data_IF_901512979662
#
_entry.id   IF_901512979662
#
_cell.length_a   1.000
_cell.length_b   1.000
_cell.length_c   1.000
_cell.angle_alpha   90.00
_cell.angle_beta   90.00
_cell.angle_gamma   90.00
#
_symmetry.space_group_name_H-M   'P 1'
#
loop_
_entity.id
_entity.type
_entity.pdbx_description
1 polymer ?
#
# COMPACT_ATOMS: atom_id res chain seq x y z
N UNK A 1 29.48 36.59 45.53
CA UNK A 1 28.99 37.54 46.73
C UNK A 1 27.93 38.73 45.74
N UNK A 2 27.06 38.51 47.11
CA UNK A 2 25.39 38.45 46.85
C UNK A 2 24.13 39.58 46.92
N UNK A 3 22.91 38.88 46.42
CA UNK A 3 21.62 39.47 47.08
C UNK A 3 21.38 40.56 47.68
N UNK A 4 20.39 41.17 47.57
CA UNK A 4 18.83 40.16 47.88
C UNK A 4 17.66 40.91 47.35
N UNK A 5 16.66 40.00 47.19
CA UNK A 5 15.58 39.70 47.71
C UNK A 5 14.16 40.80 47.73
N UNK A 6 12.87 40.90 47.50
CA UNK A 6 11.59 40.00 48.11
C UNK A 6 10.63 39.75 47.92
N UNK A 7 10.32 38.56 47.58
CA UNK A 7 8.54 38.19 48.03
C UNK A 7 7.28 39.05 47.79
N UNK A 8 6.28 39.01 47.36
CA UNK A 8 5.14 38.17 48.07
C UNK A 8 3.90 38.20 46.85
N UNK A 9 3.03 36.53 47.13
CA UNK A 9 1.61 36.35 47.17
C UNK A 9 1.35 36.43 48.25
N UNK A 10 -0.14 36.18 48.89
CA UNK A 10 -1.06 35.37 47.89
C UNK A 10 -2.72 36.18 48.21
N UNK A 11 -3.90 35.65 47.21
CA UNK A 11 -4.75 35.21 48.26
C UNK A 11 -6.14 34.77 47.70
N UNK A 12 -6.56 33.97 48.00
CA UNK A 12 -7.86 33.49 47.24
C UNK A 12 -9.19 33.84 48.66
N UNK A 13 -10.57 33.96 47.65
CA UNK A 13 -11.22 33.92 48.76
C UNK A 13 -12.52 33.31 48.06
N UNK A 14 -13.71 32.34 48.93
CA UNK A 14 -14.63 31.86 49.24
C UNK A 14 -16.12 32.45 49.24
N UNK A 15 -17.19 31.88 48.64
CA UNK A 15 -18.39 31.97 49.41
C UNK A 15 -18.97 32.66 50.23
N UNK A 16 -20.60 33.24 50.00
CA UNK A 16 -21.28 32.52 50.83
C UNK A 16 -22.88 32.26 49.71
N UNK A 17 -23.55 31.15 50.36
CA UNK A 17 -24.71 30.77 50.57
C UNK A 17 -25.53 31.25 51.47
N UNK A 18 -26.93 31.96 50.93
CA UNK A 18 -27.94 31.42 51.90
C UNK A 18 -29.23 31.96 51.02
N UNK A 19 -30.53 30.97 50.99
CA UNK A 19 -32.13 30.95 51.42
C UNK A 19 -33.17 31.66 51.00
N UNK A 20 -34.24 30.92 50.28
CA UNK A 20 -35.56 30.97 50.92
C UNK A 20 -36.31 32.39 49.95
N UNK A 21 -37.37 32.14 49.18
CA UNK A 21 -38.85 32.17 49.83
C UNK A 21 -39.71 31.38 48.87
N UNK A 22 -41.20 31.22 49.90
CA UNK A 22 -42.36 30.25 49.25
C UNK A 22 -42.95 30.81 48.73
N UNK A 23 -43.65 30.19 47.34
CA UNK A 23 -45.37 30.16 47.86
C UNK A 23 -46.05 29.25 47.29
N UNK A 24 -47.03 28.75 47.92
CA UNK A 24 -47.71 27.72 47.79
C UNK A 24 -48.66 27.89 46.67
N UNK A 25 -49.19 27.10 46.28
CA UNK A 25 -51.13 26.57 45.53
C UNK A 25 -51.21 24.93 45.78
N UNK A 26 -52.60 24.73 46.69
CA UNK A 26 -53.00 23.85 46.64
C UNK A 26 -53.85 23.37 44.85
N UNK A 27 -54.38 22.26 44.85
CA UNK A 27 -54.96 21.49 45.57
C UNK A 27 -54.95 19.60 44.42
N UNK A 28 -55.14 18.53 44.90
CA UNK A 28 -55.78 17.44 43.93
C UNK A 28 -54.95 15.98 44.24
N UNK A 29 -55.43 15.63 45.81
CA UNK A 29 -55.47 14.11 46.00
C UNK A 29 -56.38 13.44 44.70
N UNK A 30 -55.41 12.32 44.10
CA UNK A 30 -56.15 11.03 43.62
C UNK A 30 -55.20 10.06 43.89
N UNK A 31 -55.48 8.88 44.28
CA UNK A 31 -55.14 7.26 44.64
C UNK A 31 -54.29 6.57 43.90
N UNK A 32 -53.09 6.51 44.04
CA UNK A 32 -51.78 4.94 43.53
C UNK A 32 -52.10 4.42 42.16
N UNK A 33 -51.03 4.89 41.97
CA UNK A 33 -50.66 3.64 40.49
C UNK A 33 -49.27 3.81 40.24
N UNK A 34 -48.70 2.40 41.40
CA UNK A 34 -47.29 2.57 41.22
C UNK A 34 -46.59 1.75 39.85
N UNK A 35 -46.01 3.09 39.17
CA UNK A 35 -45.57 2.58 37.87
C UNK A 35 -44.23 1.70 38.24
N UNK A 36 -43.96 0.41 37.65
CA UNK A 36 -42.96 -0.41 38.01
C UNK A 36 -42.13 0.41 37.09
N UNK A 37 -40.87 0.74 37.61
CA UNK A 37 -39.57 1.35 36.77
C UNK A 37 -39.17 0.21 35.93
N UNK A 38 -39.53 -1.22 35.18
CA UNK A 38 -38.77 -1.82 34.45
C UNK A 38 -38.01 -1.41 33.20
N UNK A 39 -36.55 -0.84 33.64
CA UNK A 39 -35.68 -0.52 32.44
C UNK A 39 -35.71 -2.23 31.55
N UNK A 40 -35.30 -1.85 30.11
CA UNK A 40 -34.96 -3.55 29.65
C UNK A 40 -34.32 -4.29 30.74
N UNK A 41 -34.90 -5.56 30.22
CA UNK A 41 -34.66 -7.04 30.85
C UNK A 41 -32.65 -6.79 30.80
N UNK A 42 -32.49 -7.04 31.63
CA UNK A 42 -30.93 -7.39 31.84
C UNK A 42 -30.68 -9.02 30.89
N UNK A 43 -30.20 -9.36 30.52
CA UNK A 43 -30.67 -11.39 29.70
C UNK A 43 -30.24 -11.95 30.60
N UNK A 44 -30.45 -12.90 30.75
CA UNK A 44 -30.80 -13.93 32.05
C UNK A 44 -29.11 -14.63 31.85
N UNK A 45 -28.30 -15.00 33.13
CA UNK A 45 -26.95 -15.73 32.68
C UNK A 45 -27.07 -16.72 31.66
N UNK A 46 -27.94 -17.64 31.52
CA UNK A 46 -28.01 -18.53 29.95
C UNK A 46 -28.27 -18.18 28.94
N UNK A 47 -29.16 -16.74 28.46
CA UNK A 47 -29.31 -16.59 27.34
C UNK A 47 -28.17 -15.61 26.71
N UNK A 48 -27.57 -15.32 27.34
CA UNK A 48 -25.93 -14.17 27.13
C UNK A 48 -25.07 -15.31 26.99
N UNK A 49 -25.20 -16.58 27.48
CA UNK A 49 -23.89 -17.44 26.90
C UNK A 49 -24.54 -18.13 25.71
N UNK A 50 -25.61 -18.28 25.41
CA UNK A 50 -25.87 -18.73 24.48
C UNK A 50 -26.01 -18.27 23.01
N UNK A 51 -26.00 -16.70 23.38
CA UNK A 51 -25.80 -15.93 22.14
C UNK A 51 -24.16 -15.39 22.02
N UNK A 52 -23.53 -15.53 23.07
CA UNK A 52 -21.74 -15.86 22.90
C UNK A 52 -21.61 -17.07 22.57
N UNK A 53 -21.97 -17.95 22.40
CA UNK A 53 -21.88 -19.53 21.52
C UNK A 53 -21.67 -19.33 20.40
N UNK A 54 -22.90 -18.67 19.87
CA UNK A 54 -23.49 -18.66 18.58
C UNK A 54 -22.55 -17.52 17.71
N UNK A 55 -21.72 -16.66 18.44
CA UNK A 55 -21.23 -15.24 17.76
C UNK A 55 -19.73 -15.98 17.92
N UNK A 56 -19.30 -16.66 18.46
CA UNK A 56 -18.03 -17.59 18.78
C UNK A 56 -18.06 -18.78 17.49
N UNK A 57 -18.63 -19.50 17.40
CA UNK A 57 -19.10 -20.49 16.00
C UNK A 57 -19.05 -19.67 14.88
N UNK A 58 -19.78 -18.67 14.89
CA UNK A 58 -20.14 -17.85 13.46
C UNK A 58 -18.37 -17.01 13.27
N UNK A 59 -18.01 -16.74 14.23
CA UNK A 59 -16.53 -15.60 13.79
C UNK A 59 -15.53 -16.96 14.04
N UNK A 60 -15.79 -18.34 14.10
CA UNK A 60 -14.83 -19.33 14.30
C UNK A 60 -15.02 -20.13 12.36
N UNK A 61 -16.15 -19.53 12.06
CA UNK A 61 -16.80 -19.92 10.72
C UNK A 61 -16.04 -19.25 9.75
N UNK A 62 -16.26 -18.15 10.14
CA UNK A 62 -15.86 -16.57 9.27
C UNK A 62 -14.03 -16.87 9.14
N UNK A 63 -13.67 -17.12 9.94
CA UNK A 63 -12.08 -17.80 9.80
C UNK A 63 -11.22 -18.19 8.83
N UNK A 64 -10.81 -17.10 7.67
CA UNK A 64 -10.06 -17.78 6.32
C UNK A 64 -8.45 -17.70 6.55
N UNK A 65 -7.45 -19.02 5.68
CA UNK A 65 -6.32 -19.02 5.79
C UNK A 65 -5.75 -19.14 4.49
N UNK A 66 -6.01 -17.78 4.11
CA UNK A 66 -5.80 -17.86 2.09
C UNK A 66 -4.38 -18.77 1.87
N UNK A 67 -4.80 -19.31 0.07
CA UNK A 67 -4.06 -19.94 -0.34
C UNK A 67 -3.91 -21.20 0.81
N UNK A 68 -4.26 -21.69 1.13
CA UNK A 68 -3.59 -22.78 2.47
C UNK A 68 -3.34 -24.04 2.01
N UNK A 69 -3.55 -24.42 0.24
CA UNK A 69 -3.34 -25.66 -0.26
C UNK A 69 -2.11 -25.33 -1.06
N UNK A 70 -1.32 -24.06 -1.29
CA UNK A 70 -0.62 -23.85 -1.80
C UNK A 70 0.61 -22.36 -0.94
N UNK A 71 0.41 -23.01 0.28
CA UNK A 71 1.63 -21.64 0.82
C UNK A 71 2.99 -21.52 1.00
N UNK A 72 3.67 -20.27 0.05
CA UNK A 72 4.54 -19.64 -0.39
C UNK A 72 5.63 -18.89 0.01
N UNK A 73 4.57 -18.07 1.29
CA UNK A 73 5.47 -17.05 2.25
C UNK A 73 4.60 -16.41 3.13
N UNK A 74 4.75 -15.87 3.98
CA UNK A 74 4.00 -15.39 5.59
C UNK A 74 2.79 -14.79 5.18
N UNK A 75 2.00 -15.90 6.14
CA UNK A 75 0.17 -15.22 6.40
C UNK A 75 0.04 -14.60 7.61
N UNK A 76 -0.72 -13.98 6.85
CA UNK A 76 -2.22 -13.34 8.23
C UNK A 76 -2.63 -13.94 8.82
N UNK A 77 -2.55 -14.23 10.39
CA UNK A 77 -3.20 -14.69 11.18
C UNK A 77 -4.28 -13.65 12.03
N UNK A 78 -5.23 -13.34 11.89
CA UNK A 78 -5.81 -12.65 13.04
C UNK A 78 -6.10 -12.77 14.55
N UNK A 79 -5.38 -11.99 15.04
CA UNK A 79 -5.70 -11.65 16.35
C UNK A 79 -7.51 -11.27 16.98
N UNK A 80 -8.18 -10.89 16.20
CA UNK A 80 -9.47 -10.77 16.42
C UNK A 80 -10.41 -11.26 15.16
N UNK A 81 -11.67 -11.61 15.73
CA UNK A 81 -12.27 -12.35 15.09
C UNK A 81 -13.69 -11.23 14.59
N UNK A 82 -14.86 -11.86 14.30
CA UNK A 82 -15.91 -11.07 14.51
C UNK A 82 -16.69 -10.82 15.20
N UNK A 83 -17.39 -10.09 16.05
CA UNK A 83 -18.46 -9.75 17.43
C UNK A 83 -17.09 -9.32 18.30
N UNK A 84 -15.72 -9.20 18.11
CA UNK A 84 -14.94 -8.90 19.36
C UNK A 84 -14.15 -10.07 19.92
N UNK A 85 -14.29 -11.05 19.14
CA UNK A 85 -13.75 -12.49 19.47
C UNK A 85 -11.80 -12.11 19.42
N UNK A 86 -11.50 -12.99 20.63
CA UNK A 86 -9.96 -13.24 20.26
C UNK A 86 -9.69 -14.15 20.05
N UNK A 87 -9.13 -14.49 19.35
CA UNK A 87 -8.16 -15.58 18.36
C UNK A 87 -6.73 -15.86 18.90
N UNK A 88 -6.46 -17.21 19.52
CA UNK A 88 -5.67 -17.69 19.31
C UNK A 88 -4.97 -18.64 18.26
N UNK A 89 -3.84 -18.62 17.77
CA UNK A 89 -3.61 -20.07 16.98
C UNK A 89 -2.47 -20.72 17.79
N UNK A 90 -2.30 -21.83 17.35
CA UNK A 90 -1.44 -23.02 17.16
C UNK A 90 -1.03 -23.75 15.93
N UNK A 91 0.21 -24.05 15.99
CA UNK A 91 1.08 -25.11 15.05
C UNK A 91 1.18 -26.21 15.50
N UNK A 92 0.72 -27.22 14.57
CA UNK A 92 1.74 -28.42 14.85
C UNK A 92 3.13 -28.65 14.53
N UNK A 93 3.68 -28.02 13.43
CA UNK A 93 4.87 -27.73 12.94
C UNK A 93 5.43 -26.14 13.15
N UNK A 94 5.44 -25.60 14.67
CA UNK A 94 6.19 -24.56 14.15
C UNK A 94 7.63 -23.97 14.00
N UNK A 95 7.81 -25.10 13.57
CA UNK A 95 9.55 -24.63 12.43
C UNK A 95 9.18 -24.32 11.13
N UNK A 96 7.83 -25.00 10.70
CA UNK A 96 7.58 -24.49 9.49
C UNK A 96 6.36 -23.48 9.16
N UNK A 97 5.66 -23.23 9.86
CA UNK A 97 4.38 -22.40 10.46
C UNK A 97 4.15 -22.25 11.89
N UNK A 98 5.05 -20.29 11.96
CA UNK A 98 4.56 -20.22 13.48
C UNK A 98 3.39 -19.98 14.17
N UNK A 99 2.76 -19.64 15.03
CA UNK A 99 1.45 -19.45 15.51
C UNK A 99 1.09 -17.82 14.67
N UNK A 100 2.26 -17.30 14.59
CA UNK A 100 2.06 -15.70 14.45
C UNK A 100 2.25 -15.54 12.30
N UNK A 101 2.67 -16.41 11.76
CA UNK A 101 2.06 -16.50 10.26
C UNK A 101 3.39 -16.45 9.63
N UNK A 102 4.38 -16.51 10.43
CA UNK A 102 5.92 -16.75 9.64
C UNK A 102 5.64 -18.04 9.05
N UNK A 103 6.59 -17.77 7.69
CA UNK A 103 6.63 -19.32 6.83
C UNK A 103 8.03 -20.17 6.65
N UNK A 104 8.44 -21.01 6.86
CA UNK A 104 10.07 -21.10 6.62
C UNK A 104 9.85 -22.48 6.03
N UNK A 105 9.98 -22.38 4.25
CA UNK A 105 9.24 -23.04 3.66
C UNK A 105 10.83 -24.64 3.87
N UNK A 106 10.55 -25.66 3.02
CA UNK A 106 12.13 -26.53 2.26
C UNK A 106 12.13 -25.95 1.55
N UNK A 107 13.78 -26.75 1.68
CA UNK A 107 14.15 -26.34 0.34
C UNK A 107 13.97 -26.49 -1.20
N UNK A 108 14.54 -26.09 -1.93
CA UNK A 108 14.92 -26.32 -3.44
C UNK A 108 14.84 -28.23 -3.43
N UNK A 109 14.03 -28.61 -4.31
CA UNK A 109 14.06 -30.44 -4.58
C UNK A 109 13.54 -31.05 -3.31
N UNK A 110 12.96 -30.60 -1.84
CA UNK A 110 12.59 -31.36 -0.97
C UNK A 110 10.87 -31.24 -1.38
N UNK A 111 10.32 -32.15 -0.79
CA UNK A 111 8.80 -32.22 -0.71
C UNK A 111 7.94 -31.22 -0.07
N UNK A 112 7.03 -30.79 -0.43
CA UNK A 112 6.25 -29.70 -0.14
C UNK A 112 5.81 -30.74 1.61
N UNK A 113 5.47 -29.36 2.51
CA UNK A 113 5.16 -30.05 4.04
C UNK A 113 3.91 -30.16 4.38
N UNK A 114 2.75 -30.52 5.10
CA UNK A 114 1.91 -30.44 5.46
C UNK A 114 1.59 -30.18 6.56
N UNK A 115 1.14 -28.53 7.06
CA UNK A 115 0.90 -28.06 8.79
C UNK A 115 -0.43 -27.71 8.73
N UNK A 116 -0.99 -28.35 10.45
CA UNK A 116 -2.15 -27.94 10.99
C UNK A 116 -2.19 -26.87 11.70
N UNK A 117 -2.39 -25.46 11.46
CA UNK A 117 -2.88 -24.87 12.46
C UNK A 117 -4.34 -24.90 12.69
N UNK A 118 -4.37 -24.56 14.26
CA UNK A 118 -5.98 -24.79 14.98
C UNK A 118 -5.59 -23.13 15.25
N UNK A 119 -7.16 -22.47 15.24
CA UNK A 119 -7.34 -21.21 15.99
C UNK A 119 -8.36 -21.65 16.92
N UNK A 120 -8.37 -21.16 18.13
CA UNK A 120 -9.10 -21.18 19.38
C UNK A 120 -9.90 -19.52 19.40
N UNK A 121 -11.38 -19.67 18.86
CA UNK A 121 -11.86 -18.00 19.13
C UNK A 121 -12.79 -18.27 20.49
N UNK A 122 -12.36 -17.12 20.69
CA UNK A 122 -12.97 -17.11 22.48
C UNK A 122 -13.64 -15.32 22.42
N UNK A 123 -14.75 -15.82 23.35
CA UNK A 123 -15.83 -14.35 23.76
C UNK A 123 -16.19 -15.28 25.22
N UNK A 124 -15.81 -14.12 26.25
CA UNK A 124 -15.84 -14.40 28.03
C UNK A 124 -15.25 -15.91 27.78
N UNK A 125 -16.69 -16.63 28.86
CA UNK A 125 -15.97 -18.08 28.97
C UNK A 125 -16.03 -19.04 27.92
N UNK A 126 -16.74 -18.56 26.61
CA UNK A 126 -17.05 -19.51 25.44
C UNK A 126 -16.15 -19.62 24.53
N UNK A 127 -15.81 -20.73 23.88
CA UNK A 127 -14.60 -21.23 23.08
C UNK A 127 -15.14 -22.12 22.08
N UNK A 128 -14.62 -21.96 20.40
CA UNK A 128 -15.15 -22.54 19.55
C UNK A 128 -13.45 -22.30 18.92
N UNK A 129 -13.04 -23.81 18.36
CA UNK A 129 -11.62 -24.73 17.14
C UNK A 129 -11.96 -24.57 16.13
N UNK A 130 -11.15 -23.98 15.27
CA UNK A 130 -11.22 -24.53 13.62
C UNK A 130 -9.82 -24.69 13.34
N UNK A 131 -9.47 -25.62 12.73
CA UNK A 131 -8.56 -26.52 12.14
C UNK A 131 -8.20 -25.97 10.56
N UNK A 132 -7.09 -25.89 10.50
CA UNK A 132 -7.11 -25.59 8.81
C UNK A 132 -5.70 -26.36 8.54
N UNK A 133 -5.69 -27.57 7.41
CA UNK A 133 -4.32 -28.24 7.18
C UNK A 133 -4.07 -27.41 5.69
N UNK A 134 -2.43 -26.94 6.16
CA UNK A 134 -2.11 -25.92 5.32
C UNK A 134 -1.11 -26.93 4.21
N UNK A 135 -0.78 -26.37 2.99
CA UNK A 135 0.25 -27.01 2.37
C UNK A 135 1.50 -26.15 2.21
N UNK A 136 2.66 -26.40 2.13
CA UNK A 136 3.75 -25.46 2.34
C UNK A 136 4.24 -25.71 1.09
N UNK A 137 4.90 -25.17 0.37
CA UNK A 137 5.79 -25.29 -1.10
C UNK A 137 7.39 -25.03 -0.36
N UNK A 138 7.93 -26.05 -1.13
CA UNK A 138 9.46 -26.24 -1.48
C UNK A 138 10.10 -24.08 -1.96
N UNK A 139 10.94 -23.73 -1.78
CA UNK A 139 11.47 -22.58 -2.33
C UNK A 139 11.76 -22.88 -3.75
N UNK A 140 11.67 -22.03 -4.39
CA UNK A 140 12.04 -22.27 -5.68
C UNK A 140 13.60 -22.47 -6.31
N UNK A 141 13.92 -22.72 -7.23
CA UNK A 141 15.29 -22.57 -7.64
C UNK A 141 15.40 -21.11 -8.16
N UNK A 142 16.63 -20.71 -7.78
CA UNK A 142 16.82 -19.38 -7.83
C UNK A 142 18.29 -19.44 -8.58
N UNK A 143 17.48 -18.66 -9.70
CA UNK A 143 18.01 -18.56 -11.28
C UNK A 143 18.58 -17.14 -11.11
N UNK A 144 19.75 -16.88 -12.17
CA UNK A 144 20.00 -15.45 -12.81
C UNK A 144 19.11 -14.87 -13.47
N UNK A 145 18.88 -13.49 -13.34
CA UNK A 145 18.22 -12.74 -14.45
C UNK A 145 18.69 -12.58 -15.38
N UNK A 146 17.97 -12.63 -16.54
CA UNK A 146 18.46 -12.06 -18.10
C UNK A 146 17.85 -11.41 -19.09
N UNK A 147 16.92 -10.58 -18.03
CA UNK A 147 15.73 -9.13 -18.73
C UNK A 147 15.38 -8.98 -17.91
N UNK A 148 14.31 -8.06 -18.24
CA UNK A 148 13.16 -7.50 -17.27
C UNK A 148 11.91 -7.04 -17.89
N UNK A 149 10.82 -7.29 -17.36
CA UNK A 149 9.46 -7.32 -17.72
C UNK A 149 9.18 -6.00 -16.85
N UNK A 150 8.59 -5.28 -18.13
CA UNK A 150 8.11 -3.80 -17.68
C UNK A 150 6.01 -3.99 -17.82
N UNK A 151 5.98 -3.48 -16.79
CA UNK A 151 4.31 -3.19 -16.70
C UNK A 151 4.02 -1.88 -16.47
N UNK A 152 3.19 -1.25 -17.44
CA UNK A 152 2.88 -0.41 -17.92
C UNK A 152 1.24 0.46 -18.34
N UNK A 153 1.26 1.47 -18.33
CA UNK A 153 -0.35 2.09 -19.06
C UNK A 153 0.50 3.35 -20.51
N UNK A 154 -0.98 3.46 -20.81
CA UNK A 154 -0.34 3.94 -21.97
C UNK A 154 -1.29 5.39 -21.81
N UNK A 155 -1.61 5.62 -20.55
CA UNK A 155 -2.50 7.52 -20.74
C UNK A 155 -3.95 7.23 -20.97
N UNK A 156 -4.44 8.44 -20.73
CA UNK A 156 -6.35 8.60 -21.12
C UNK A 156 -6.33 9.29 -22.10
N UNK A 157 -6.03 8.94 -23.43
CA UNK A 157 -5.74 9.69 -24.74
C UNK A 157 -6.65 8.61 -25.61
N UNK A 158 -6.71 7.28 -24.83
CA UNK A 158 -7.73 6.05 -25.85
C UNK A 158 -8.38 5.36 -25.02
N UNK A 159 -9.50 4.45 -25.10
CA UNK A 159 -10.18 4.24 -24.56
C UNK A 159 -10.01 2.46 -23.60
N UNK A 160 -8.62 2.06 -23.91
CA UNK A 160 -8.07 1.32 -23.60
C UNK A 160 -7.11 1.40 -22.81
N UNK A 161 -6.30 2.40 -23.31
CA UNK A 161 -5.07 3.37 -22.39
C UNK A 161 -4.71 3.27 -20.90
N UNK A 162 -6.07 3.41 -20.33
CA UNK A 162 -5.73 3.12 -18.85
C UNK A 162 -6.63 1.36 -18.62
N UNK A 163 -5.06 0.62 -18.96
CA UNK A 163 -5.43 -0.28 -18.67
C UNK A 163 -4.04 -1.21 -18.87
N UNK A 164 -3.54 -2.20 -17.90
CA UNK A 164 -2.27 -2.73 -17.85
C UNK A 164 -1.50 -3.14 -19.04
N UNK A 165 -0.72 -2.79 -19.78
CA UNK A 165 0.43 -3.21 -21.01
C UNK A 165 1.88 -3.79 -20.46
N UNK A 166 2.42 -4.86 -21.26
CA UNK A 166 3.54 -4.98 -21.03
C UNK A 166 4.21 -5.27 -21.89
N UNK A 167 5.87 -4.86 -21.71
CA UNK A 167 7.11 -5.36 -22.90
C UNK A 167 8.18 -6.26 -21.98
N UNK A 168 8.94 -7.12 -22.77
CA UNK A 168 10.11 -7.73 -22.22
C UNK A 168 11.72 -6.61 -22.78
N UNK A 169 12.80 -6.42 -21.76
CA UNK A 169 13.34 -5.85 -22.98
C UNK A 169 14.67 -7.04 -23.56
N UNK A 170 15.17 -6.48 -24.66
CA UNK A 170 16.02 -7.24 -25.24
C UNK A 170 17.43 -7.75 -24.54
N UNK A 171 17.07 -9.02 -23.84
CA UNK A 171 18.09 -9.52 -22.53
C UNK A 171 18.49 -8.58 -21.84
N UNK A 172 19.40 -8.51 -20.91
CA UNK A 172 20.32 -7.64 -20.06
C UNK A 172 19.92 -5.85 -20.62
N UNK A 173 19.51 -5.58 -21.64
CA UNK A 173 19.51 -4.26 -22.24
C UNK A 173 18.26 -3.71 -21.75
N UNK A 174 18.13 -2.86 -20.56
CA UNK A 174 17.19 -2.18 -19.90
C UNK A 174 16.69 -0.99 -20.67
N UNK A 175 17.32 -0.21 -21.97
CA UNK A 175 17.02 0.79 -22.77
C UNK A 175 16.19 0.27 -24.04
N UNK A 176 16.09 -1.04 -24.48
CA UNK A 176 15.59 -1.62 -25.96
C UNK A 176 14.14 -2.71 -25.63
N UNK A 177 13.49 -2.23 -25.97
CA UNK A 177 12.05 -3.06 -25.27
C UNK A 177 11.03 -3.78 -26.84
N UNK A 178 10.51 -4.76 -26.33
CA UNK A 178 9.63 -5.19 -27.52
C UNK A 178 8.19 -5.44 -26.76
N UNK A 179 6.87 -4.80 -27.09
CA UNK A 179 5.76 -4.86 -26.36
C UNK A 179 5.29 -6.22 -26.61
N UNK A 180 4.73 -6.87 -25.66
CA UNK A 180 4.05 -7.92 -25.32
C UNK A 180 2.63 -7.78 -26.03
N UNK A 181 1.86 -8.83 -26.73
CA UNK A 181 0.16 -8.96 -26.89
C UNK A 181 0.11 -8.10 -27.87
N UNK A 182 1.35 -7.57 -29.19
CA UNK A 182 1.05 -6.85 -29.87
C UNK A 182 0.38 -5.25 -29.63
N UNK A 183 1.07 -4.87 -28.33
CA UNK A 183 0.74 -3.47 -28.05
C UNK A 183 -0.28 -3.47 -27.34
N UNK A 184 -1.51 -4.72 -26.96
CA UNK A 184 -2.67 -4.88 -26.59
C UNK A 184 -3.02 -4.89 -24.56
N UNK A 185 -3.53 -4.25 -24.16
CA UNK A 185 -4.31 -4.83 -22.86
C UNK A 185 -3.59 -5.96 -22.02
N UNK A 186 -2.53 -6.45 -21.49
CA UNK A 186 -2.71 -8.16 -20.82
C UNK A 186 -3.49 -7.99 -19.62
N UNK A 187 -4.39 -7.10 -18.88
CA UNK A 187 -4.89 -7.24 -17.90
C UNK A 187 -5.74 -5.85 -17.85
N UNK A 188 -6.96 -6.26 -17.65
CA UNK A 188 -8.09 -5.13 -17.83
C UNK A 188 -9.18 -5.27 -16.33
N UNK A 189 -8.90 -3.81 -16.15
CA UNK A 189 -10.33 -3.65 -14.84
C UNK A 189 -11.03 -3.90 -15.41
N UNK A 190 -12.59 -4.74 -14.77
CA UNK A 190 -13.73 -4.74 -14.83
C UNK A 190 -14.60 -4.61 -13.02
N UNK A 191 -13.84 -3.95 -12.45
CA UNK A 191 -14.09 -3.47 -11.29
C UNK A 191 -14.02 -2.30 -11.02
N UNK A 192 -14.41 -1.29 -9.95
CA UNK A 192 -14.13 -0.10 -9.64
C UNK A 192 -14.74 1.12 -10.81
N UNK A 193 -13.73 1.49 -11.10
CA UNK A 193 -14.35 2.94 -12.62
C UNK A 193 -13.54 2.53 -13.72
N UNK A 194 -13.33 0.89 -13.53
CA UNK A 194 -13.05 0.34 -14.97
C UNK A 194 -11.73 0.71 -15.44
N UNK A 195 -10.82 1.41 -15.17
CA UNK A 195 -9.64 2.12 -15.68
C UNK A 195 -8.52 1.47 -14.69
N UNK A 196 -7.35 1.36 -14.98
CA UNK A 196 -6.28 1.17 -14.62
C UNK A 196 -5.18 1.46 -14.50
N UNK A 197 -4.32 2.70 -13.57
CA UNK A 197 -3.52 3.22 -14.24
C UNK A 197 -2.19 3.09 -13.15
N UNK A 198 -0.83 3.43 -13.12
CA UNK A 198 0.59 2.91 -12.48
C UNK A 198 0.53 1.74 -12.28
N UNK A 199 0.51 0.96 -12.95
CA UNK A 199 1.10 -0.54 -11.99
C UNK A 199 2.69 -1.00 -11.62
N UNK A 200 2.15 -1.26 -10.54
CA UNK A 200 3.18 -2.01 -10.06
C UNK A 200 3.39 -3.27 -9.08
N UNK A 201 4.73 -3.96 -10.18
CA UNK A 201 4.44 -5.40 -9.86
C UNK A 201 5.78 -5.56 -9.09
N UNK A 202 5.57 -6.66 -7.79
CA UNK A 202 6.69 -7.24 -7.39
C UNK A 202 6.74 -8.67 -7.11
N UNK A 203 7.94 -8.82 -7.15
CA UNK A 203 8.32 -10.90 -6.73
C UNK A 203 8.26 -10.78 -5.39
N UNK A 204 7.69 -11.51 -4.85
CA UNK A 204 7.85 -12.47 -3.32
C UNK A 204 9.23 -12.42 -2.80
N UNK A 205 9.98 -12.08 -1.53
CA UNK A 205 11.26 -12.31 -0.75
C UNK A 205 11.73 -13.71 -1.45
N UNK A 206 10.61 -14.81 -1.52
CA UNK A 206 11.19 -16.34 -1.88
C UNK A 206 11.24 -16.46 -3.67
N UNK A 207 10.69 -15.36 -3.96
CA UNK A 207 11.09 -15.51 -5.53
C UNK A 207 9.95 -16.02 -6.90
N UNK A 208 9.30 -16.55 -5.82
CA UNK A 208 8.11 -17.45 -7.15
C UNK A 208 6.47 -16.80 -6.78
N UNK A 209 6.31 -15.98 -6.60
CA UNK A 209 5.01 -15.20 -6.38
C UNK A 209 4.86 -13.84 -6.71
N UNK A 210 4.16 -13.09 -7.51
CA UNK A 210 4.69 -12.01 -8.05
C UNK A 210 2.65 -11.34 -7.57
N UNK A 211 3.17 -9.69 -6.97
CA UNK A 211 1.50 -9.31 -7.00
C UNK A 211 1.86 -7.70 -7.64
N UNK A 212 0.65 -7.52 -8.42
CA UNK A 212 0.22 -6.38 -9.28
C UNK A 212 -0.64 -5.91 -8.92
N UNK A 213 -0.74 -4.42 -8.17
CA UNK A 213 -1.09 -3.19 -7.72
C UNK A 213 -1.65 -2.46 -8.78
N UNK A 214 -2.59 -1.86 -8.80
CA UNK A 214 -2.67 -0.06 -9.66
C UNK A 214 -3.79 0.58 -8.77
N UNK A 215 -3.68 1.79 -9.59
CA UNK A 215 -4.37 2.51 -8.97
C UNK A 215 -6.04 2.59 -9.87
N UNK A 216 -7.24 2.37 -9.11
CA UNK A 216 -8.50 2.11 -10.08
C UNK A 216 -8.46 4.01 -10.15
N UNK A 217 -8.54 4.19 -11.20
CA UNK A 217 -8.79 5.38 -11.99
C UNK A 217 -9.12 5.09 -13.46
N UNK A 218 -9.97 6.32 -13.94
CA UNK A 218 -10.33 6.16 -15.73
C UNK A 218 -10.30 7.70 -15.43
N UNK A 219 -10.03 8.58 -16.04
CA UNK A 219 -9.95 9.51 -16.50
C UNK A 219 -10.62 9.65 -18.18
N UNK A 220 -10.27 8.70 -19.22
CA UNK A 220 -10.66 8.37 -19.79
C UNK A 220 -11.97 8.94 -20.16
N UNK A 221 -12.24 10.05 -21.51
CA UNK A 221 -13.99 10.34 -21.39
C UNK A 221 -14.46 11.61 -20.71
N UNK A 222 -14.14 11.53 -19.22
CA UNK A 222 -14.72 12.92 -18.91
C UNK A 222 -13.47 13.78 -18.56
N UNK A 223 -12.25 13.68 -18.20
CA UNK A 223 -10.66 14.45 -17.66
C UNK A 223 -11.12 15.17 -16.64
N UNK A 224 -12.06 14.98 -15.57
CA UNK A 224 -12.25 15.49 -14.63
C UNK A 224 -11.09 15.22 -13.28
N UNK A 225 -10.26 15.49 -13.59
CA UNK A 225 -9.08 15.83 -12.47
C UNK A 225 -9.45 16.22 -11.13
N UNK A 226 -10.36 16.99 -10.95
CA UNK A 226 -10.29 17.65 -9.52
C UNK A 226 -11.53 16.33 -8.70
N UNK A 227 -12.60 15.71 -9.29
CA UNK A 227 -13.37 15.10 -8.69
C UNK A 227 -12.03 13.97 -7.93
N UNK A 228 -11.06 13.19 -9.45
CA UNK A 228 -10.56 11.87 -9.10
C UNK A 228 -10.12 12.08 -7.93
N UNK A 229 -9.14 13.05 -7.85
CA UNK A 229 -8.70 13.22 -6.38
C UNK A 229 -9.22 13.94 -4.97
N UNK A 230 -10.62 14.35 -5.33
CA UNK A 230 -11.03 14.72 -3.84
C UNK A 230 -12.12 13.43 -3.43
N UNK A 231 -12.73 12.70 -4.30
CA UNK A 231 -13.68 11.79 -4.54
C UNK A 231 -13.63 10.55 -5.41
N UNK A 232 -12.71 10.02 -5.76
CA UNK A 232 -11.86 9.15 -6.60
C UNK A 232 -12.06 7.96 -5.25
N UNK A 233 -11.68 6.63 -6.35
CA UNK A 233 -11.44 5.26 -5.39
C UNK A 233 -10.69 5.77 -4.27
N UNK A 234 -10.96 5.04 -3.33
CA UNK A 234 -9.66 4.41 -2.39
C UNK A 234 -9.70 3.34 -1.99
N UNK A 235 -9.77 2.31 -3.27
CA UNK A 235 -9.38 0.99 -3.48
C UNK A 235 -8.09 0.69 -4.44
N UNK A 236 -7.35 -0.57 -4.16
CA UNK A 236 -6.63 -0.90 -4.78
C UNK A 236 -6.78 -1.84 -6.10
N UNK A 237 -6.19 -2.17 -7.15
CA UNK A 237 -6.31 -3.38 -7.27
C UNK A 237 -5.38 -4.22 -7.93
N UNK A 238 -5.82 -5.20 -7.82
CA UNK A 238 -5.16 -6.86 -6.92
C UNK A 238 -5.00 -7.73 -7.72
N UNK A 239 -3.83 -8.44 -8.64
CA UNK A 239 -4.16 -9.42 -9.13
C UNK A 239 -2.38 -10.45 -8.66
N UNK A 240 -2.74 -11.62 -8.37
CA UNK A 240 -1.25 -11.96 -8.33
C UNK A 240 -1.11 -13.29 -9.89
N UNK A 241 -0.09 -13.59 -9.14
CA UNK A 241 0.71 -15.09 -10.01
C UNK A 241 1.86 -15.68 -9.43
N UNK A 242 2.07 -16.67 -10.05
CA UNK A 242 2.98 -17.54 -9.74
C UNK A 242 4.22 -17.98 -11.30
N UNK A 243 3.72 -17.00 -12.59
CA UNK A 243 4.58 -17.44 -13.46
C UNK A 243 4.36 -16.24 -14.48
N UNK A 244 4.14 -14.74 -14.15
CA UNK A 244 3.63 -13.68 -14.45
C UNK A 244 2.81 -13.77 -15.88
N UNK A 245 2.21 -14.72 -16.05
CA UNK A 245 1.84 -14.94 -17.32
C UNK A 245 -0.05 -14.95 -17.16
N UNK A 246 -0.14 -16.27 -16.24
CA UNK A 246 -1.66 -16.62 -15.51
C UNK A 246 -1.35 -15.68 -14.24
N UNK A 247 -2.49 -14.60 -14.44
CA UNK A 247 -2.76 -13.78 -12.89
C UNK A 247 -4.55 -14.67 -12.21
N UNK A 248 -4.24 -14.14 -11.41
CA UNK A 248 -6.08 -13.93 -10.67
C UNK A 248 -6.81 -13.56 -11.32
N UNK A 249 -8.24 -13.74 -10.80
CA UNK A 249 -9.18 -12.66 -10.91
C UNK A 249 -8.85 -11.08 -10.10
N UNK A 250 -9.36 -10.46 -10.47
CA UNK A 250 -9.13 -8.95 -10.32
C UNK A 250 -9.38 -8.87 -8.88
N UNK A 251 -9.12 -8.22 -7.62
CA UNK A 251 -9.38 -7.92 -6.47
C UNK A 251 -9.72 -6.44 -6.50
N UNK A 252 -11.05 -5.49 -5.71
CA UNK A 252 -10.81 -4.43 -5.32
C UNK A 252 -10.83 -4.19 -4.20
N UNK A 253 -9.74 -4.03 -3.24
CA UNK A 253 -9.02 -3.87 -2.03
C UNK A 253 -9.56 -2.55 -1.54
N UNK A 254 -10.72 -2.47 -0.57
CA UNK A 254 -9.88 -0.99 0.11
C UNK A 254 -8.91 -0.86 0.96
N UNK A 255 -8.06 0.36 1.10
CA UNK A 255 -7.45 0.66 1.63
C UNK A 255 -6.85 2.10 2.49
N UNK A 256 -7.69 2.78 1.80
CA UNK A 256 -7.96 4.34 2.33
C UNK A 256 -9.34 4.47 2.75
N UNK A 257 -8.77 5.15 4.11
CA UNK A 257 -10.07 5.66 5.01
C UNK A 257 -11.80 6.62 4.34
N UNK A 258 -12.45 6.92 4.74
CA UNK A 258 -13.39 7.52 4.36
C UNK A 258 -12.67 8.91 4.20
N UNK A 259 -12.06 9.55 5.01
CA UNK A 259 -11.46 10.75 4.59
C UNK A 259 -10.52 11.18 3.90
N UNK A 260 -10.38 10.09 3.39
CA UNK A 260 -9.38 10.31 2.10
C UNK A 260 -9.65 10.38 0.71
N UNK A 261 -9.65 11.31 -0.12
CA UNK A 261 -9.98 11.89 -1.12
C UNK A 261 -9.78 10.75 -2.54
N UNK A 262 -8.57 10.20 -2.47
CA UNK A 262 -8.09 8.91 -3.40
C UNK A 262 -7.10 7.73 -2.99
N UNK A 263 -6.95 7.46 -3.66
CA UNK A 263 -5.67 6.56 -3.65
C UNK A 263 -4.75 6.08 -4.75
N UNK A 264 -3.71 6.73 -5.29
CA UNK A 264 -3.04 6.67 -6.04
C UNK A 264 -1.59 6.62 -6.27
N UNK A 265 -1.28 5.64 -7.87
CA UNK A 265 0.11 5.22 -7.53
C UNK A 265 0.75 4.27 -6.77
N UNK A 266 -0.18 3.23 -6.45
CA UNK A 266 0.46 2.45 -5.27
C UNK A 266 1.80 1.23 -5.15
N UNK A 267 2.88 1.10 -4.88
CA UNK A 267 3.80 0.74 -4.95
C UNK A 267 4.02 -0.27 -3.90
N UNK A 268 4.92 -1.33 -3.70
CA UNK A 268 4.88 -1.73 -2.30
C UNK A 268 6.61 -2.13 -1.84
N UNK A 269 7.05 -2.48 -1.08
CA UNK A 269 8.63 -2.78 -0.75
C UNK A 269 8.46 -3.55 0.40
N UNK A 270 9.32 -5.32 0.46
CA UNK A 270 9.26 -5.93 1.55
C UNK A 270 10.43 -5.72 2.59
N UNK A 271 9.71 -5.43 3.89
CA UNK A 271 10.57 -4.98 4.46
C UNK A 271 10.99 -6.27 5.79
N UNK A 272 12.20 -7.01 5.64
CA UNK A 272 12.51 -8.15 6.67
C UNK A 272 12.35 -8.37 7.74
N UNK A 273 12.52 -7.15 8.51
CA UNK A 273 12.67 -6.67 9.96
C UNK A 273 10.90 -7.39 10.47
N UNK A 274 10.02 -6.45 9.39
CA UNK A 274 8.38 -6.80 10.05
C UNK A 274 8.15 -8.30 9.25
N UNK A 275 8.88 -8.47 8.22
CA UNK A 275 8.52 -9.81 7.49
C UNK A 275 6.96 -9.44 7.23
N UNK A 276 6.66 -8.35 5.91
CA UNK A 276 5.75 -8.13 5.39
C UNK A 276 5.96 -6.98 3.97
N UNK A 277 4.82 -6.61 3.36
CA UNK A 277 5.31 -6.08 2.38
C UNK A 277 4.59 -4.31 3.09
N UNK A 278 5.23 -3.28 2.86
CA UNK A 278 4.79 -1.89 3.08
C UNK A 278 4.45 -1.56 1.95
N UNK A 279 2.76 -1.33 1.71
CA UNK A 279 2.40 -0.85 0.47
C UNK A 279 2.44 0.59 0.94
N UNK A 280 2.63 1.64 -0.34
CA UNK A 280 2.34 3.31 -0.10
C UNK A 280 1.67 3.75 -1.49
N UNK A 281 1.06 4.99 -1.34
CA UNK A 281 0.54 5.82 -2.29
C UNK A 281 0.20 7.04 -1.88
N UNK A 282 -0.18 7.97 -2.83
CA UNK A 282 -0.51 9.46 -3.01
C UNK A 282 -2.08 8.98 -2.09
N UNK A 283 -2.37 10.61 -1.47
CA UNK A 283 -3.79 10.66 -0.75
C UNK A 283 -3.96 12.08 -0.29
N UNK A 284 -5.09 12.97 -0.90
CA UNK A 284 -5.84 14.24 -0.34
C UNK A 284 -6.52 13.42 1.22
N UNK A 285 -6.12 13.70 2.28
CA UNK A 285 -6.72 13.70 3.71
C UNK A 285 -7.84 14.93 3.73
N UNK A 286 -8.92 15.12 4.33
CA UNK A 286 -9.72 15.28 4.92
C UNK A 286 -10.46 15.55 5.75
N UNK A 287 -10.96 16.88 6.86
CA UNK A 287 -11.55 16.26 8.46
C UNK A 287 -12.23 15.55 8.41
N UNK A 288 -12.08 14.55 9.09
CA UNK A 288 -13.46 13.85 9.51
C UNK A 288 -14.66 14.87 9.01
N UNK A 289 -15.10 15.72 9.79
CA UNK A 289 -16.34 16.73 9.60
C UNK A 289 -16.74 17.20 8.40
N UNK A 290 -15.48 17.44 7.11
CA UNK A 290 -15.84 17.55 5.55
C UNK A 290 -15.97 16.63 5.01
N UNK A 291 -16.96 15.69 5.48
CA UNK A 291 -17.89 14.89 4.85
C UNK A 291 -17.99 14.96 3.28
N UNK A 292 -17.89 16.06 3.10
CA UNK A 292 -17.86 16.30 1.20
C UNK A 292 -16.76 16.86 0.49
N UNK A 293 -15.72 16.75 1.30
CA UNK A 293 -14.20 16.68 0.85
C UNK A 293 -13.96 18.46 -0.06
N UNK A 294 -14.90 19.49 0.42
CA UNK A 294 -15.10 20.77 0.16
C UNK A 294 -14.00 21.47 0.16
N UNK A 295 -13.13 21.40 1.56
CA UNK A 295 -12.25 22.18 2.21
C UNK A 295 -10.52 22.21 1.13
N UNK A 296 -9.55 22.69 1.35
CA UNK A 296 -8.31 22.55 0.78
C UNK A 296 -7.64 21.29 1.48
N UNK A 297 -7.22 20.76 0.73
CA UNK A 297 -6.28 19.48 0.79
C UNK A 297 -5.13 19.41 -0.19
N UNK A 298 -4.18 18.76 0.10
CA UNK A 298 -3.35 17.94 -1.13
C UNK A 298 -2.66 16.40 -0.61
N UNK A 299 -2.21 16.07 -1.67
CA UNK A 299 -1.60 14.79 -1.52
C UNK A 299 -0.42 14.22 -0.73
N UNK A 300 -0.57 13.62 0.50
CA UNK A 300 0.99 13.26 1.26
C UNK A 300 0.89 11.91 0.43
N UNK A 301 1.82 11.27 1.02
CA UNK A 301 2.34 9.98 0.66
C UNK A 301 1.63 8.68 2.20
N UNK A 302 0.90 8.24 1.92
CA UNK A 302 0.22 6.93 2.63
C UNK A 302 1.43 5.50 2.97
N UNK A 303 0.70 4.75 4.00
CA UNK A 303 1.42 3.39 4.24
C UNK A 303 0.33 2.99 4.77
N UNK A 304 0.16 1.41 4.07
CA UNK A 304 -0.21 0.32 5.32
C UNK A 304 0.55 -0.96 4.88
N UNK A 305 0.46 -1.66 5.84
CA UNK A 305 1.16 -3.00 5.85
C UNK A 305 0.78 -4.07 5.80
N UNK A 306 0.94 -5.46 4.32
CA UNK A 306 0.28 -6.33 4.61
C UNK A 306 1.26 -7.57 4.29
N UNK A 307 0.48 -8.57 4.62
CA UNK A 307 1.57 -10.52 4.00
C UNK A 307 1.20 -10.98 2.67
N UNK A 308 -0.09 -10.56 2.33
CA UNK A 308 -1.00 -11.19 1.60
C UNK A 308 -1.84 -10.82 0.44
N UNK A 309 -1.71 -9.15 0.27
CA UNK A 309 -2.38 -8.21 -0.52
C UNK A 309 -4.06 -8.33 -0.61
N UNK A 310 -4.52 -8.84 0.47
CA UNK A 310 -6.16 -9.24 0.96
C UNK A 310 -6.13 -8.06 2.23
N UNK A 311 -5.61 -8.31 3.26
CA UNK A 311 -5.75 -7.55 4.76
C UNK A 311 -4.39 -6.69 4.86
N UNK A 312 -4.61 -5.53 4.85
CA UNK A 312 -3.92 -4.23 5.25
C UNK A 312 -4.06 -3.63 6.52
N UNK A 313 -2.80 -3.12 7.12
CA UNK A 313 -3.27 -2.49 8.64
C UNK A 313 -4.01 -1.04 8.11
N UNK A 314 -4.55 -0.32 9.03
CA UNK A 314 -4.66 0.99 8.97
C UNK A 314 -3.46 1.59 8.35
N UNK A 315 -4.14 2.40 7.24
CA UNK A 315 -3.53 3.41 6.57
C UNK A 315 -2.70 4.33 7.45
N UNK A 316 -1.50 4.80 7.02
CA UNK A 316 -0.88 5.99 8.19
C UNK A 316 -0.12 7.13 7.15
N UNK A 317 0.37 8.28 7.65
CA UNK A 317 1.41 9.22 6.70
C UNK A 317 3.01 8.75 6.86
N UNK A 318 2.96 8.42 5.85
CA UNK A 318 4.57 7.86 5.40
C UNK A 318 5.44 9.41 5.37
N UNK A 319 5.24 10.28 4.22
CA UNK A 319 5.28 11.38 3.66
C UNK A 319 4.74 12.45 4.12
N UNK A 320 4.92 13.73 4.68
CA UNK A 320 4.50 15.00 4.81
C UNK A 320 5.14 16.43 4.73
N UNK A 321 5.59 16.78 3.58
CA UNK A 321 6.87 18.09 3.57
C UNK A 321 5.54 19.43 3.73
N UNK A 322 4.16 19.20 4.35
CA UNK A 322 3.46 20.56 4.21
C UNK A 322 3.03 20.75 2.65
N UNK A 323 3.38 20.31 1.85
CA UNK A 323 2.57 20.00 0.08
C UNK A 323 2.22 18.84 -0.52
N UNK A 324 1.72 19.42 -1.34
CA UNK A 324 1.71 17.89 -2.61
C UNK A 324 2.71 17.42 -2.90
N UNK A 325 2.43 15.89 -3.04
CA UNK A 325 3.76 14.93 -3.04
C UNK A 325 2.52 13.65 -3.68
N UNK A 326 3.43 13.03 -4.79
CA UNK A 326 2.87 12.05 -5.58
C UNK A 326 4.06 11.08 -5.46
N UNK A 327 3.64 9.89 -6.27
CA UNK A 327 4.19 8.69 -7.17
C UNK A 327 5.76 8.55 -6.42
N UNK A 328 5.76 8.05 -5.44
CA UNK A 328 6.88 7.58 -4.83
C UNK A 328 7.23 5.80 -5.02
N UNK A 329 8.58 5.70 -5.54
CA UNK A 329 8.99 4.71 -5.51
C UNK A 329 10.18 4.52 -4.68
N UNK A 330 10.76 3.04 -4.01
CA UNK A 330 11.94 2.94 -3.24
C UNK A 330 12.93 1.76 -3.76
N UNK A 331 13.58 1.66 -3.49
CA UNK A 331 15.15 0.73 -3.66
C UNK A 331 16.11 0.73 -2.50
N UNK A 332 16.62 -0.39 -2.53
CA UNK A 332 17.38 -0.58 -1.18
C UNK A 332 19.12 -1.22 -1.48
N UNK A 333 19.80 -0.51 -1.46
CA UNK A 333 21.26 -0.48 -1.48
C UNK A 333 22.17 -0.82 -0.48
N UNK A 334 22.50 -2.23 0.13
CA UNK A 334 22.89 -2.55 1.54
C UNK A 334 21.94 -2.03 2.76
N UNK A 335 22.30 -1.27 3.48
CA UNK A 335 21.59 -1.83 4.35
C UNK A 335 20.62 -0.24 4.04
N UNK A 336 20.68 0.65 3.50
CA UNK A 336 19.98 1.83 3.12
C UNK A 336 19.35 2.01 1.96
N UNK A 337 17.56 2.38 2.28
CA UNK A 337 16.92 2.40 1.19
C UNK A 337 16.69 4.19 0.91
N UNK A 338 16.56 4.19 -0.55
CA UNK A 338 16.47 5.25 -1.44
C UNK A 338 14.88 5.41 -1.58
N UNK A 339 14.03 6.52 -1.49
CA UNK A 339 13.05 7.18 -2.33
C UNK A 339 13.14 7.96 -3.14
N UNK A 340 12.44 7.80 -3.86
CA UNK A 340 12.12 9.14 -5.21
C UNK A 340 10.82 9.17 -5.17
N UNK A 341 10.27 10.35 -5.19
CA UNK A 341 8.90 11.43 -4.89
C UNK A 341 8.98 12.51 -5.67
N UNK A 342 7.86 11.85 -6.49
CA UNK A 342 7.24 13.52 -7.30
C UNK A 342 7.05 14.71 -6.25
N UNK A 343 7.49 16.04 -6.65
CA UNK A 343 7.05 17.23 -6.00
C UNK A 343 5.88 18.02 -6.95
N UNK A 344 4.60 17.99 -6.33
CA UNK A 344 3.60 18.65 -6.99
C UNK A 344 3.90 19.88 -6.70
N UNK A 345 4.67 20.56 -5.99
CA UNK A 345 4.56 22.34 -6.39
C UNK A 345 4.71 23.01 -7.35
N UNK A 346 4.22 24.26 -7.39
CA UNK A 346 4.43 25.14 -8.74
C UNK A 346 6.16 25.37 -8.62
N UNK A 347 6.65 25.17 -10.38
CA UNK A 347 7.50 25.42 -10.27
C UNK A 347 7.62 27.73 -10.21
N UNK A 348 8.39 27.59 -9.56
CA UNK A 348 8.76 28.98 -9.35
C UNK A 348 10.25 29.59 -9.09
N UNK A 349 10.58 30.49 -9.10
CA UNK A 349 11.94 31.53 -8.51
C UNK A 349 12.46 30.70 -7.23
N UNK A 350 11.37 30.75 -6.72
CA UNK A 350 11.62 30.47 -5.31
C UNK A 350 12.14 28.91 -4.88
N UNK A 351 11.44 28.09 -5.88
CA UNK A 351 11.13 26.07 -6.06
C UNK A 351 11.21 25.93 -7.24
N UNK A 352 12.46 26.40 -7.63
CA UNK A 352 12.98 25.94 -9.05
C UNK A 352 13.00 24.57 -9.55
N UNK A 353 13.41 23.45 -8.64
CA UNK A 353 13.19 22.09 -8.76
C UNK A 353 11.39 21.75 -8.47
N UNK A 354 10.68 22.15 -8.52
CA UNK A 354 9.16 21.49 -8.21
C UNK A 354 8.82 21.33 -9.86
N UNK A 355 8.03 20.32 -9.63
CA UNK A 355 7.29 19.15 -11.19
C UNK A 355 8.78 18.24 -11.35
N UNK A 356 9.92 18.21 -10.67
CA UNK A 356 10.76 16.93 -10.86
C UNK A 356 10.75 16.03 -9.62
N UNK A 357 11.59 15.40 -9.60
CA UNK A 357 11.76 14.30 -8.28
C UNK A 357 13.09 14.89 -7.66
N UNK A 358 12.38 14.13 -6.43
CA UNK A 358 13.57 14.31 -4.85
C UNK A 358 14.01 12.85 -4.85
N UNK A 359 15.25 13.16 -4.12
CA UNK A 359 15.69 11.64 -3.59
C UNK A 359 15.67 11.54 -2.32
N UNK A 360 15.47 11.04 -1.21
CA UNK A 360 15.41 10.81 0.27
C UNK A 360 16.22 9.15 0.39
N UNK A 361 17.14 9.29 1.72
CA UNK A 361 17.24 8.04 1.81
C UNK A 361 17.21 7.77 3.43
N UNK A 362 17.18 6.53 4.17
CA UNK A 362 17.00 6.11 5.60
C UNK A 362 17.24 4.71 5.76
N UNK A 363 17.94 4.08 6.68
CA UNK A 363 18.54 2.73 7.05
C UNK A 363 16.72 1.87 7.86
N UNK A 364 15.49 2.43 7.50
CA UNK A 364 14.67 2.19 8.14
C UNK A 364 13.60 2.58 6.97
N UNK A 365 12.99 1.62 6.21
CA UNK A 365 11.56 2.10 5.55
C UNK A 365 10.22 2.72 5.70
N UNK A 366 10.25 2.48 7.27
CA UNK A 366 8.59 3.02 8.12
C UNK A 366 8.97 4.34 8.69
N UNK A 367 10.74 5.31 8.47
CA UNK A 367 10.90 6.50 9.21
C UNK A 367 10.08 7.41 8.06
N UNK A 368 9.50 8.58 8.93
CA UNK A 368 8.67 9.51 8.44
C UNK A 368 9.62 10.85 7.75
N UNK A 369 10.80 10.72 8.72
CA UNK A 369 11.95 11.61 8.58
C UNK A 369 12.67 11.14 7.55
N UNK A 370 13.63 10.66 6.54
CA UNK A 370 14.19 11.03 5.89
C UNK A 370 15.39 11.52 4.88
N UNK A 371 16.56 10.89 4.92
CA UNK A 371 17.24 12.34 5.18
C UNK A 371 17.55 12.54 3.92
N UNK A 372 17.44 14.00 3.13
CA UNK A 372 17.48 14.64 1.91
C UNK A 372 19.02 14.17 1.34
N UNK A 373 18.97 13.78 -0.11
CA UNK A 373 19.55 13.30 -0.97
C UNK A 373 19.82 14.43 -2.08
N UNK A 374 18.82 14.95 -3.09
CA UNK A 374 18.96 15.64 -3.92
C UNK A 374 17.37 15.90 -4.58
N UNK A 375 17.18 16.90 -5.07
CA UNK A 375 16.24 17.52 -5.53
C UNK A 375 16.50 18.07 -7.24
N UNK A 376 15.33 17.87 -7.77
CA UNK A 376 15.47 18.61 -9.71
C UNK A 376 16.10 17.30 -10.18
N UNK A 377 15.58 15.49 -9.90
CA UNK A 377 16.23 14.90 -10.69
C UNK A 377 15.47 14.69 -11.62
N UNK A 378 16.50 14.59 -13.08
CA UNK A 378 15.56 14.73 -14.31
C UNK A 378 15.79 15.75 -15.07
N UNK A 379 16.15 17.08 -14.00
CA UNK A 379 16.16 18.54 -14.80
C UNK A 379 17.40 18.42 -15.56
N UNK A 380 16.56 19.02 -16.78
CA UNK A 380 18.13 19.16 -17.91
C UNK A 380 18.51 21.24 -17.82
N UNK A 381 19.90 21.00 -18.05
CA UNK A 381 20.54 22.75 -18.17
C UNK A 381 21.14 23.00 -19.49
N UNK A 382 21.52 24.26 -19.07
CA UNK A 382 22.27 24.54 -20.10
C UNK A 382 23.23 23.77 -21.32
N UNK A 383 23.60 22.78 -20.85
CA UNK A 383 24.87 21.62 -21.07
C UNK A 383 24.23 20.35 -20.80
N UNK A 384 23.27 19.96 -20.36
CA UNK A 384 22.83 18.62 -20.19
C UNK A 384 21.38 18.48 -20.45
N UNK A 385 21.17 17.66 -21.29
CA UNK A 385 19.74 17.62 -22.07
C UNK A 385 19.17 16.40 -20.65
N UNK A 386 17.48 16.68 -20.35
CA UNK A 386 16.81 16.69 -19.83
C UNK A 386 15.15 16.37 -19.63
N UNK A 387 14.56 16.15 -18.94
CA UNK A 387 12.78 16.75 -19.17
C UNK A 387 12.63 18.24 -18.80
N UNK A 388 11.50 18.67 -19.27
CA UNK A 388 11.21 19.88 -18.75
C UNK A 388 10.07 19.64 -17.73
N UNK A 389 9.29 18.53 -16.87
CA UNK A 389 8.90 18.06 -15.97
C UNK A 389 9.08 16.89 -15.74
N UNK A 390 9.05 15.84 -14.45
CA UNK A 390 8.34 14.38 -14.75
C UNK A 390 7.92 14.22 -13.42
N UNK A 391 7.05 12.78 -13.40
CA UNK A 391 6.28 11.99 -12.36
C UNK A 391 6.29 10.69 -13.09
N UNK A 392 5.44 9.60 -11.79
CA UNK A 392 6.23 7.96 -12.39
C UNK A 392 7.76 8.04 -12.11
N UNK A 393 8.35 8.46 -11.07
CA UNK A 393 9.93 7.61 -11.26
C UNK A 393 9.46 6.35 -11.16
N UNK A 394 10.15 5.36 -11.56
CA UNK A 394 10.38 3.47 -11.61
C UNK A 394 12.10 3.58 -11.69
N UNK A 395 12.51 2.98 -10.65
CA UNK A 395 14.10 2.97 -9.94
C UNK A 395 14.36 1.54 -10.08
N UNK A 396 15.23 1.32 -10.59
CA UNK A 396 15.64 -0.38 -10.58
C UNK A 396 17.17 -0.45 -11.12
N UNK A 397 17.74 -1.74 -10.18
CA UNK A 397 19.15 -2.41 -10.44
C UNK A 397 19.47 -2.40 -11.90
N UNK A 398 20.64 -2.35 -12.55
CA UNK A 398 21.31 -3.47 -13.84
C UNK A 398 21.50 -5.20 -13.22
N UNK A 399 21.38 -5.59 -14.12
CA UNK A 399 21.48 -7.22 -13.95
C UNK A 399 23.24 -7.62 -13.98
N UNK A 400 23.18 -6.62 -14.71
CA UNK A 400 25.07 -6.93 -15.29
C UNK A 400 25.87 -5.95 -14.86
N UNK A 401 25.46 -4.48 -14.22
CA UNK A 401 26.87 -3.84 -14.13
C UNK A 401 25.77 -3.08 -12.65
N UNK A 402 27.08 -2.38 -11.77
CA UNK A 402 26.83 -1.15 -10.33
C UNK A 402 26.53 -0.53 -11.37
N UNK A 403 25.47 -0.17 -11.91
CA UNK A 403 24.08 0.91 -12.35
C UNK A 403 23.19 0.47 -12.26
N UNK A 404 21.92 2.00 -11.48
CA UNK A 404 20.81 1.62 -12.07
C UNK A 404 20.37 2.87 -12.16
N UNK A 405 19.10 2.62 -12.73
CA UNK A 405 18.13 3.15 -13.96
C UNK A 405 17.52 4.17 -13.11
N UNK A 406 16.55 5.13 -13.70
CA UNK A 406 15.50 5.86 -13.01
C UNK A 406 14.57 6.13 -14.43
N UNK A 407 13.58 6.00 -14.36
CA UNK A 407 12.71 5.99 -15.42
C UNK A 407 12.10 7.28 -15.34
N UNK A 408 11.83 8.22 -15.61
CA UNK A 408 10.62 9.60 -15.37
C UNK A 408 10.08 9.99 -16.48
N UNK A 409 8.51 9.83 -16.34
CA UNK A 409 7.59 10.26 -16.91
C UNK A 409 7.66 11.71 -16.95
N UNK A 410 7.85 12.29 -18.25
CA UNK A 410 7.45 13.79 -18.99
C UNK A 410 6.39 13.69 -18.98
N UNK A 411 5.62 14.26 -18.44
CA UNK A 411 4.14 13.95 -18.57
C UNK A 411 3.30 15.40 -18.77
N UNK A 412 2.98 14.71 -20.15
CA UNK A 412 2.13 16.05 -21.09
C UNK A 412 3.53 16.19 -22.07
N UNK A 413 4.26 15.53 -22.57
CA UNK A 413 5.62 15.15 -23.43
C UNK A 413 6.12 14.41 -23.79
N UNK A 414 7.55 13.33 -23.16
CA UNK A 414 7.92 12.51 -24.33
C UNK A 414 7.20 11.17 -23.65
N UNK A 415 6.86 11.12 -22.47
CA UNK A 415 6.53 9.76 -21.89
C UNK A 415 7.65 9.55 -21.10
N UNK A 416 7.87 8.13 -20.82
CA UNK A 416 9.25 8.18 -19.92
C UNK A 416 10.44 8.28 -20.30
N UNK A 417 11.56 8.72 -19.88
CA UNK A 417 12.44 8.92 -20.32
C UNK A 417 13.97 8.44 -18.90
N UNK A 418 14.57 7.36 -19.35
CA UNK A 418 15.85 6.89 -18.79
C UNK A 418 16.42 7.75 -18.19
N UNK A 419 17.14 7.43 -17.33
CA UNK A 419 18.14 8.34 -16.67
C UNK A 419 18.92 7.17 -15.74
N UNK A 420 20.29 7.53 -15.67
CA UNK A 420 21.36 6.25 -15.03
C UNK A 420 22.19 7.07 -13.53
N UNK A 421 22.38 6.23 -13.24
CA UNK A 421 23.32 6.51 -12.12
C UNK A 421 24.57 5.51 -11.47
N UNK A 422 25.28 4.97 -11.02
CA UNK A 422 26.51 4.13 -10.35
C UNK A 422 26.79 4.58 -9.22
N UNK A 423 26.08 5.54 -8.54
CA UNK A 423 25.93 5.85 -7.22
C UNK A 423 24.58 6.64 -6.91
N UNK A 424 23.76 6.29 -5.91
CA UNK A 424 22.31 6.36 -5.37
C UNK A 424 22.87 7.61 -4.57
N UNK A 425 23.96 7.27 -4.16
CA UNK A 425 24.17 8.92 -2.32
C UNK A 425 24.15 10.00 -3.29
N UNK A 426 25.09 9.90 -4.80
CA UNK A 426 25.00 11.07 -5.03
C UNK A 426 24.21 11.83 -5.27
N UNK A 427 23.50 11.29 -5.52
CA UNK A 427 21.75 12.27 -6.02
C UNK A 427 22.16 12.84 -7.82
N UNK A 428 22.96 12.04 -8.10
CA UNK A 428 22.98 12.81 -10.06
C UNK A 428 22.86 11.55 -10.56
N UNK A 429 21.70 12.22 -11.25
CA UNK A 429 21.61 10.89 -12.76
C UNK A 429 21.34 12.04 -14.11
N UNK A 430 22.19 10.94 -15.16
CA UNK A 430 22.14 11.25 -16.36
C UNK A 430 21.32 10.51 -17.59
N UNK A 431 20.82 11.63 -17.68
CA UNK A 431 20.30 11.26 -19.18
C UNK A 431 20.77 9.99 -20.09
N UNK A 432 20.12 8.83 -20.00
CA UNK A 432 20.60 7.83 -21.01
C UNK A 432 20.12 8.11 -22.25
N UNK A 433 21.28 7.50 -23.22
CA UNK A 433 20.84 8.12 -24.75
C UNK A 433 20.57 6.10 -25.77
N UNK A 434 19.80 6.55 -26.84
CA UNK A 434 19.83 5.86 -27.70
C UNK A 434 18.73 4.89 -27.26
N UNK A 435 17.85 4.72 -26.49
CA UNK A 435 16.83 3.97 -25.66
C UNK A 435 15.57 3.95 -27.04
N UNK A 436 15.20 2.70 -27.02
CA UNK A 436 13.51 2.48 -27.33
C UNK A 436 13.11 2.16 -26.58
N UNK A 437 12.16 2.51 -25.88
CA UNK A 437 10.44 2.48 -24.91
C UNK A 437 9.49 2.07 -26.01
N UNK A 438 8.57 1.12 -25.00
CA UNK A 438 7.36 1.37 -25.68
C UNK A 438 6.68 2.17 -26.60
N UNK A 439 5.66 2.04 -27.05
CA UNK A 439 5.19 2.97 -28.03
C UNK A 439 4.80 4.45 -27.14
N UNK A 440 3.99 3.91 -26.23
CA UNK A 440 3.50 5.14 -24.90
C UNK A 440 3.40 4.97 -23.45
N UNK A 441 4.73 4.68 -23.27
CA UNK A 441 4.66 4.03 -21.80
C UNK A 441 4.41 5.14 -20.73
N UNK A 442 3.41 5.05 -19.93
CA UNK A 442 3.06 6.10 -19.17
C UNK A 442 3.47 5.39 -17.41
N UNK A 443 3.65 5.68 -16.43
CA UNK A 443 3.99 5.31 -15.04
C UNK A 443 3.81 3.86 -14.87
N UNK A 444 4.67 3.07 -14.40
CA UNK A 444 4.86 1.58 -14.04
C UNK A 444 6.10 1.39 -13.92
N UNK A 445 6.10 -0.08 -13.81
CA UNK A 445 6.90 -1.04 -12.95
C UNK A 445 7.96 -1.57 -14.04
N UNK A 446 9.62 -1.66 -13.87
CA UNK A 446 10.42 -2.46 -14.51
C UNK A 446 10.96 -3.36 -13.37
N UNK A 447 10.39 -4.75 -13.91
CA UNK A 447 10.95 -5.94 -12.61
C UNK A 447 12.07 -7.14 -13.48
N UNK A 448 13.21 -7.54 -12.81
CA UNK A 448 14.15 -8.26 -13.26
C UNK A 448 13.49 -9.87 -13.51
N UNK A 449 14.16 -10.55 -14.83
CA UNK A 449 13.09 -11.52 -14.68
C UNK A 449 14.01 -12.81 -14.99
N UNK A 450 14.00 -13.65 -15.09
CA UNK A 450 14.84 -14.85 -15.66
C UNK A 450 14.37 -15.53 -16.81
N UNK A 451 15.37 -15.84 -17.28
CA UNK A 451 15.36 -16.86 -18.55
C UNK A 451 14.21 -17.23 -18.96
N UNK A 452 13.43 -18.00 -17.80
CA UNK A 452 12.96 -18.82 -18.13
C UNK A 452 11.19 -18.69 -18.10
N UNK A 453 11.46 -17.00 -17.38
CA UNK A 453 10.29 -16.14 -17.11
C UNK A 453 9.79 -15.58 -18.68
N UNK A 454 11.05 -15.01 -18.93
CA UNK A 454 10.98 -14.12 -20.76
C UNK A 454 10.70 -15.26 -21.34
N UNK A 455 11.61 -16.75 -21.75
CA UNK A 455 10.43 -17.47 -22.49
C UNK A 455 9.09 -17.68 -22.50
N UNK A 456 8.58 -17.34 -21.10
CA UNK A 456 7.63 -17.93 -21.26
C UNK A 456 6.71 -17.18 -21.34
N UNK A 457 7.15 -14.96 -20.77
CA UNK A 457 6.43 -14.50 -20.99
C UNK A 457 6.37 -13.81 -22.97
N UNK A 458 7.61 -14.65 -23.76
CA UNK A 458 7.13 -14.33 -25.19
C UNK A 458 6.28 -15.10 -25.70
N UNK A 459 6.15 -16.58 -25.24
CA UNK A 459 5.66 -17.80 -25.73
C UNK A 459 4.02 -17.75 -25.44
N UNK A 460 4.02 -17.13 -24.27
CA UNK A 460 2.55 -16.86 -23.75
C UNK A 460 1.86 -16.21 -24.56
N UNK A 461 2.44 -14.47 -24.74
CA UNK A 461 1.85 -13.44 -25.37
C UNK A 461 2.34 -12.67 -26.60
N UNK A 462 3.41 -13.71 -27.38
CA UNK A 462 3.93 -12.85 -28.10
C UNK A 462 4.79 -11.67 -27.73
N UNK A 463 5.70 -11.30 -28.71
CA UNK A 463 6.66 -10.15 -28.55
C UNK A 463 7.10 -9.49 -29.75
#
# INVERSE_FOLDING_TARGET
MPHPASRRTPTARAVPWLSMCLLALMVGAAPAQARTADGPPVPARHDALTADREKVTEAAAALTVWDADDIRGNITLPATGRHGTLIEWKSSDSRTVTPTGEVHRPPYGDRARTVRLTATVRLGHVQAKRGFELTVRPLPKQEPYQGYLFEYFTGEGRSDGEQIHSAVSRGDDPLHWDELNGGKPVLTSTLGDKGVRDPFVIRSPEGDKFYLIATDLKIYGNGDWDAAQRTGSKYLEVWESTDLVHWSEQRHVKVSDDTAGNTWAPEAYWDDSLGAYVVFWASKLYDPADTAHTGGSYNRMMYATTRDFRTFSAPRVWKDPGYSVIDSTVVKDGDTYYRFTKDERNNTSSTPCSKFIIEEKSTRLLNTDWDFVSECIGKGDEVRPGISRGEGPTVFKSNTENKWYLFIDEFGGRGYVPFETTDLASGRWTMSSGYQLPASPRHGTVLPVTQAEMDRLRASLGA
#
